data_IF_070295841479
#
_entry.id   IF_070295841479
#
_cell.length_a   1.000
_cell.length_b   1.000
_cell.length_c   1.000
_cell.angle_alpha   90.00
_cell.angle_beta   90.00
_cell.angle_gamma   90.00
#
_symmetry.space_group_name_H-M   'P 1'
#
loop_
_entity.id
_entity.type
_entity.pdbx_description
1 polymer ?
#
# COMPACT_ATOMS: atom_id res chain seq x y z
N UNK A 1 -13.70 10.48 2.21
CA UNK A 1 -14.50 11.26 1.17
C UNK A 1 -14.23 11.70 -0.52
N UNK A 2 -12.70 11.45 -0.79
CA UNK A 2 -12.18 11.10 -2.29
C UNK A 2 -12.66 9.95 -2.95
N UNK A 3 -12.99 8.82 -2.20
CA UNK A 3 -12.97 7.36 -3.20
C UNK A 3 -14.68 7.34 -2.94
N UNK A 4 -15.23 8.17 -3.35
CA UNK A 4 -17.14 8.18 -3.20
C UNK A 4 -17.86 8.19 -4.74
N UNK A 5 -16.70 8.86 -5.54
CA UNK A 5 -17.15 9.81 -6.75
C UNK A 5 -17.46 9.43 -8.10
N UNK A 6 -16.90 7.80 -7.87
CA UNK A 6 -16.44 7.27 -9.39
C UNK A 6 -17.69 5.74 -9.72
N UNK A 7 -18.73 5.66 -8.94
CA UNK A 7 -19.56 4.84 -9.47
C UNK A 7 -21.18 5.15 -8.56
N UNK A 8 -22.17 5.22 -9.54
CA UNK A 8 -23.44 5.24 -9.12
C UNK A 8 -23.73 4.48 -8.01
N UNK A 9 -23.40 4.47 -6.75
CA UNK A 9 -23.88 3.28 -5.48
C UNK A 9 -24.24 4.65 -4.73
N UNK A 10 -25.15 4.07 -4.07
CA UNK A 10 -26.01 4.13 -2.62
C UNK A 10 -25.41 3.89 -1.35
N UNK A 11 -24.57 4.37 -0.28
CA UNK A 11 -24.22 3.49 0.66
C UNK A 11 -25.35 3.85 1.55
N UNK A 12 -25.87 2.50 1.86
CA UNK A 12 -26.95 2.18 2.82
C UNK A 12 -26.66 2.52 4.76
N UNK A 13 -25.40 1.61 4.76
CA UNK A 13 -24.72 1.81 5.98
C UNK A 13 -23.18 1.51 6.02
N UNK A 14 -22.53 2.01 7.13
CA UNK A 14 -21.44 1.94 7.20
C UNK A 14 -21.28 1.68 8.89
N UNK A 15 -21.29 0.41 8.98
CA UNK A 15 -21.14 -0.55 10.35
C UNK A 15 -19.62 -0.87 10.26
N UNK A 16 -19.07 0.38 11.58
CA UNK A 16 -17.98 0.56 12.15
C UNK A 16 -17.50 0.02 13.33
N UNK A 17 -16.92 -1.67 13.30
CA UNK A 17 -17.13 -2.37 14.27
C UNK A 17 -15.45 -2.30 14.85
N UNK A 18 -15.84 -2.27 16.08
CA UNK A 18 -13.92 -2.22 17.30
C UNK A 18 -13.32 -2.90 16.83
N UNK A 19 -13.26 -3.85 16.15
CA UNK A 19 -12.28 -4.99 15.73
C UNK A 19 -11.35 -4.43 14.12
N UNK A 20 -11.29 -3.16 14.23
CA UNK A 20 -10.73 -2.52 13.10
C UNK A 20 -11.03 -2.38 11.46
N UNK A 21 -12.36 -3.39 11.84
CA UNK A 21 -13.03 -3.92 10.24
C UNK A 21 -14.64 -3.04 10.30
N UNK A 22 -14.43 -2.46 9.38
CA UNK A 22 -16.15 -1.52 8.42
C UNK A 22 -16.36 -2.25 7.58
N UNK A 23 -17.40 -3.13 7.73
CA UNK A 23 -18.93 -3.03 6.85
C UNK A 23 -19.66 -2.34 6.03
N UNK A 24 -19.25 -2.38 4.84
CA UNK A 24 -20.08 -1.07 4.06
C UNK A 24 -21.24 -2.03 3.27
N UNK A 25 -22.69 -1.74 3.70
CA UNK A 25 -23.66 -2.11 3.06
C UNK A 25 -24.26 -1.50 1.76
N UNK A 26 -23.81 -1.80 0.04
CA UNK A 26 -24.23 -1.14 -0.62
C UNK A 26 -25.17 -1.82 -1.32
N UNK A 27 -26.19 -1.02 -2.09
CA UNK A 27 -27.64 -1.50 -2.36
C UNK A 27 -27.31 -1.47 -3.94
N UNK A 28 -27.25 -2.85 -4.59
CA UNK A 28 -26.93 -2.63 -6.20
C UNK A 28 -26.18 -2.49 -7.10
N UNK A 29 -25.80 -3.21 -7.93
CA UNK A 29 -24.38 -3.32 -8.49
C UNK A 29 -23.45 -4.76 -9.51
N UNK A 30 -22.84 -3.95 -10.04
CA UNK A 30 -21.55 -5.31 -10.10
C UNK A 30 -20.74 -5.23 -8.98
N UNK A 31 -21.09 -6.61 -8.25
CA UNK A 31 -19.26 -6.53 -7.12
C UNK A 31 -18.45 -6.42 -7.61
N UNK A 32 -17.57 -6.79 -8.93
CA UNK A 32 -16.47 -6.74 -9.25
C UNK A 32 -15.76 -5.31 -9.23
N UNK A 33 -16.41 -4.57 -8.82
CA UNK A 33 -15.98 -2.92 -9.17
C UNK A 33 -16.05 -2.39 -7.48
N UNK A 34 -16.62 -3.10 -6.57
CA UNK A 34 -16.14 -3.11 -4.96
C UNK A 34 -14.92 -3.80 -4.69
N UNK A 35 -13.57 -3.20 -4.90
CA UNK A 35 -12.57 -3.28 -4.78
C UNK A 35 -12.27 -2.24 -3.69
N UNK A 36 -11.94 -2.73 -2.31
CA UNK A 36 -11.90 -1.21 -1.11
C UNK A 36 -10.23 -0.82 -1.95
N UNK A 37 -10.71 0.58 -2.40
CA UNK A 37 -9.57 1.37 -3.37
C UNK A 37 -8.32 1.73 -2.71
N UNK A 38 -8.07 1.33 -1.29
CA UNK A 38 -6.37 0.85 -0.81
C UNK A 38 -5.90 -0.30 -1.45
N UNK A 39 -6.62 -1.12 -2.23
CA UNK A 39 -6.05 -2.54 -2.65
C UNK A 39 -5.49 -1.56 -4.01
N UNK A 40 -6.65 -1.23 -4.72
CA UNK A 40 -6.37 -0.88 -6.50
C UNK A 40 -5.03 0.36 -6.10
N UNK A 41 -4.91 1.05 -5.21
CA UNK A 41 -3.80 2.07 -4.83
C UNK A 41 -3.06 1.16 -4.88
N UNK A 42 -2.68 0.35 -4.17
CA UNK A 42 -1.28 -0.69 -3.69
C UNK A 42 -0.55 -1.33 -4.83
N UNK A 43 -1.71 -1.69 -5.86
CA UNK A 43 -1.22 -2.40 -6.82
C UNK A 43 -0.63 -1.04 -8.07
N UNK A 44 -1.75 -0.25 -8.04
CA UNK A 44 -1.11 0.58 -8.95
C UNK A 44 0.39 1.58 -8.66
N UNK A 45 0.26 2.06 -7.23
CA UNK A 45 1.66 2.19 -6.63
C UNK A 45 2.48 1.36 -6.90
N UNK A 46 2.21 0.16 -6.61
CA UNK A 46 3.91 -0.85 -6.94
C UNK A 46 3.72 -1.54 -8.44
N UNK A 47 2.99 -1.50 -9.15
CA UNK A 47 3.45 -1.50 -10.56
C UNK A 47 4.17 -0.44 -11.34
N UNK A 48 3.63 1.22 -10.78
CA UNK A 48 4.40 2.19 -11.13
C UNK A 48 5.78 2.42 -10.31
N UNK A 49 6.02 1.88 -9.07
CA UNK A 49 7.05 1.94 -8.92
C UNK A 49 8.32 0.72 -9.20
N UNK A 50 7.61 -0.26 -10.26
CA UNK A 50 8.56 -1.78 -10.37
C UNK A 50 8.64 -1.00 -12.15
N UNK A 51 8.05 -0.05 -12.41
CA UNK A 51 8.17 0.42 -13.66
C UNK A 51 8.90 1.30 -14.02
N UNK A 52 9.13 2.75 -12.68
CA UNK A 52 10.02 3.27 -12.40
C UNK A 52 11.51 3.11 -12.65
N UNK A 53 11.45 1.32 -11.95
CA UNK A 53 13.27 0.91 -11.27
C UNK A 53 14.16 0.85 -12.64
N UNK A 54 14.17 1.12 -13.55
CA UNK A 54 14.83 0.87 -14.50
C UNK A 54 15.78 1.61 -14.46
N UNK A 55 15.49 2.91 -14.34
CA UNK A 55 16.51 4.17 -14.57
C UNK A 55 17.06 5.01 -13.09
N UNK A 56 18.76 5.18 -12.94
CA UNK A 56 18.76 5.84 -12.29
C UNK A 56 18.61 6.66 -11.11
N UNK A 57 17.95 7.64 -11.78
CA UNK A 57 17.19 9.05 -11.26
C UNK A 57 15.66 8.47 -11.07
N UNK A 58 15.21 7.68 -11.53
CA UNK A 58 13.64 6.98 -11.41
C UNK A 58 14.09 6.43 -10.08
N UNK A 59 15.07 5.45 -9.91
CA UNK A 59 15.46 4.96 -8.69
C UNK A 59 15.30 5.63 -7.65
N UNK A 60 15.98 6.60 -7.58
CA UNK A 60 16.33 7.92 -6.81
C UNK A 60 15.02 8.32 -6.30
N UNK A 61 14.38 8.72 -7.35
CA UNK A 61 13.04 9.51 -7.10
C UNK A 61 11.78 8.52 -6.14
N UNK A 62 11.88 7.01 -6.77
CA UNK A 62 11.09 6.51 -5.44
C UNK A 62 11.61 6.09 -4.65
N UNK A 63 13.04 5.70 -4.26
CA UNK A 63 13.72 5.87 -2.83
C UNK A 63 13.35 7.08 -1.92
N UNK A 64 13.11 7.92 -3.01
CA UNK A 64 12.75 9.46 -1.96
C UNK A 64 11.57 9.30 -1.51
N UNK A 65 10.79 8.93 -2.62
CA UNK A 65 9.25 8.94 -1.87
C UNK A 65 8.93 8.18 -1.06
N UNK A 66 9.84 6.74 -1.47
CA UNK A 66 9.06 5.37 -0.34
C UNK A 66 9.86 6.06 1.54
N UNK A 67 11.48 7.20 1.49
CA UNK A 67 11.61 7.96 2.44
C UNK A 67 10.58 8.96 3.15
N UNK A 68 10.16 9.77 2.27
CA UNK A 68 9.20 10.59 2.66
C UNK A 68 7.83 10.13 3.33
N UNK A 69 7.05 8.96 3.19
CA UNK A 69 6.23 8.08 3.34
C UNK A 69 6.70 7.67 4.75
N UNK A 70 8.19 6.88 4.93
CA UNK A 70 8.00 6.45 6.20
C UNK A 70 8.60 7.71 7.16
N UNK A 71 8.75 8.60 6.54
CA UNK A 71 9.17 9.98 7.67
C UNK A 71 7.23 10.24 7.96
N UNK A 72 6.68 10.29 7.49
CA UNK A 72 5.16 10.30 7.84
C UNK A 72 4.68 9.42 8.51
N UNK A 73 4.53 8.36 7.86
CA UNK A 73 4.47 7.08 9.09
C UNK A 73 5.13 7.20 10.43
N UNK A 74 6.33 7.93 11.02
CA UNK A 74 6.82 8.08 12.18
C UNK A 74 5.73 9.33 13.39
N UNK A 75 5.42 10.41 12.40
CA UNK A 75 4.77 10.99 13.07
C UNK A 75 3.47 10.76 13.39
N UNK A 76 2.48 9.54 12.79
CA UNK A 76 1.20 8.95 13.29
C UNK A 76 1.32 7.59 13.74
N UNK A 77 2.81 7.15 14.23
CA UNK A 77 2.40 5.73 14.96
C UNK A 77 2.73 5.75 16.49
N UNK A 78 1.60 5.79 17.69
CA UNK A 78 1.53 5.61 18.90
C UNK A 78 3.12 4.20 18.87
N UNK A 79 3.35 3.03 18.30
CA UNK A 79 3.67 2.26 18.54
C UNK A 79 5.52 2.35 18.52
N UNK A 80 5.70 1.80 19.74
CA UNK A 80 7.36 1.88 20.03
C UNK A 80 8.10 0.82 19.09
N UNK A 81 7.68 -0.32 18.58
CA UNK A 81 8.34 -1.19 17.45
C UNK A 81 7.54 -0.56 16.16
N UNK A 82 6.82 0.05 15.76
CA UNK A 82 6.55 0.51 14.60
C UNK A 82 7.30 1.72 14.53
N UNK A 83 7.36 2.61 15.16
CA UNK A 83 8.77 3.98 15.13
C UNK A 83 9.84 3.07 14.92
N UNK A 84 10.40 1.82 15.45
CA UNK A 84 11.90 1.87 15.55
C UNK A 84 12.15 0.93 14.04
N UNK A 85 10.93 0.34 13.62
CA UNK A 85 10.76 -0.61 12.44
C UNK A 85 11.04 0.78 10.96
N UNK A 86 10.18 1.90 11.01
CA UNK A 86 9.76 3.00 10.35
C UNK A 86 11.17 3.45 10.44
N UNK A 87 11.67 4.03 11.66
CA UNK A 87 13.44 4.38 11.00
C UNK A 87 14.34 3.63 10.87
N UNK A 88 14.46 2.06 10.90
CA UNK A 88 15.41 1.55 10.41
C UNK A 88 15.29 1.56 8.87
N UNK A 89 14.10 0.86 8.28
CA UNK A 89 14.01 0.97 7.12
C UNK A 89 14.38 2.76 6.01
N UNK A 90 13.66 3.79 7.16
CA UNK A 90 14.46 5.11 6.65
C UNK A 90 15.84 5.30 6.26
N UNK A 91 16.70 5.04 7.49
CA UNK A 91 18.12 5.25 7.80
C UNK A 91 18.46 4.17 6.99
N UNK A 92 17.92 2.99 6.36
CA UNK A 92 18.57 2.07 5.26
C UNK A 92 18.53 2.64 3.85
N UNK A 93 17.27 2.83 3.40
CA UNK A 93 16.44 3.54 2.04
C UNK A 93 17.58 4.79 2.34
N UNK A 94 17.74 5.92 3.15
CA UNK A 94 18.73 6.72 2.42
C UNK A 94 20.60 6.62 2.78
N UNK A 95 20.30 5.46 3.73
CA UNK A 95 22.16 4.93 3.63
C UNK A 95 22.19 4.31 2.21
N UNK A 96 21.34 3.37 1.86
CA UNK A 96 21.26 2.97 0.25
C UNK A 96 21.46 4.12 -0.95
N UNK A 97 20.51 4.91 -0.98
CA UNK A 97 21.13 6.39 -1.82
C UNK A 97 22.13 6.68 -1.49
N UNK A 98 22.48 6.97 -0.77
CA UNK A 98 24.10 7.63 -0.31
C UNK A 98 25.48 6.76 -1.02
N UNK A 99 25.09 5.42 -1.01
CA UNK A 99 26.07 4.62 -1.33
C UNK A 99 25.75 4.30 -3.41
N UNK A 100 24.90 4.46 -3.21
CA UNK A 100 24.79 4.55 -5.29
C UNK A 100 25.16 5.92 -5.69
N UNK A 101 25.33 6.90 -4.50
CA UNK A 101 25.69 8.09 -5.34
C UNK A 101 27.19 7.91 -5.50
N UNK A 102 27.59 6.83 -4.59
CA UNK A 102 29.64 7.55 -4.32
C UNK A 102 30.27 6.52 -4.40
N UNK A 103 29.64 5.20 -4.20
CA UNK A 103 30.31 3.92 -4.86
C UNK A 103 29.35 3.32 -5.82
N UNK A 104 28.39 2.66 -6.00
CA UNK A 104 28.00 1.58 -6.89
C UNK A 104 26.81 1.88 -7.24
N UNK A 105 26.82 1.83 -8.92
CA UNK A 105 25.40 1.72 -9.45
C UNK A 105 25.37 0.59 -10.63
N UNK A 106 24.39 -0.23 -10.18
CA UNK A 106 22.91 -0.13 -10.34
C UNK A 106 22.04 -0.52 -9.05
N UNK A 107 22.90 -0.45 -7.89
CA UNK A 107 22.51 -1.00 -6.44
C UNK A 107 21.00 -0.60 -6.07
N UNK A 108 20.43 0.72 -6.14
CA UNK A 108 19.29 0.85 -6.19
C UNK A 108 18.06 0.56 -6.75
N UNK A 109 18.50 0.39 -8.04
CA UNK A 109 17.06 -0.17 -8.65
C UNK A 109 16.90 -1.78 -8.40
N UNK A 110 17.62 -2.30 -7.88
CA UNK A 110 17.35 -3.88 -7.18
C UNK A 110 16.70 -3.59 -5.89
N UNK A 111 17.10 -2.66 -5.33
CA UNK A 111 16.39 -2.30 -4.23
C UNK A 111 15.03 -1.46 -4.11
N UNK A 112 14.35 -0.54 -5.26
CA UNK A 112 13.22 -0.08 -5.46
C UNK A 112 12.29 -1.11 -6.63
N UNK A 113 12.83 -2.40 -7.30
CA UNK A 113 12.15 -3.38 -7.54
C UNK A 113 11.53 -4.12 -6.72
N UNK A 114 12.72 -4.25 -5.50
CA UNK A 114 12.30 -4.86 -4.19
C UNK A 114 10.95 -4.50 -3.68
N UNK A 115 10.68 -3.23 -3.56
CA UNK A 115 9.90 -2.70 -2.91
C UNK A 115 8.57 -2.76 -3.55
N UNK A 116 8.70 -2.14 -5.41
CA UNK A 116 7.55 -2.43 -5.94
C UNK A 116 6.79 -3.60 -6.03
N UNK A 117 7.71 -5.02 -6.02
CA UNK A 117 7.23 -6.28 -5.71
C UNK A 117 7.07 -6.64 -4.28
N UNK A 118 7.27 -5.93 -3.55
CA UNK A 118 6.95 -6.14 -2.25
C UNK A 118 5.05 -5.05 -2.37
N UNK A 119 5.28 -4.38 -2.38
CA UNK A 119 4.00 -3.71 -2.22
C UNK A 119 3.48 -4.50 -2.89
N UNK A 120 2.98 -4.87 -4.51
CA UNK A 120 2.32 -5.91 -4.92
C UNK A 120 1.99 -6.71 -4.31
N UNK A 121 3.08 -7.29 -3.95
CA UNK A 121 2.70 -8.82 -3.50
C UNK A 121 1.34 -8.65 -2.05
N UNK A 122 1.93 -7.87 -1.33
CA UNK A 122 1.42 -7.08 -0.17
C UNK A 122 -0.46 -7.08 -1.17
N UNK A 123 -0.83 -6.46 -1.44
CA UNK A 123 -1.98 -6.13 -2.05
C UNK A 123 -2.72 -7.37 -2.70
N UNK A 124 -2.00 -8.47 -3.37
CA UNK A 124 -2.45 -9.65 -3.49
C UNK A 124 -3.08 -10.24 -2.17
N UNK A 125 -1.65 -10.65 -1.30
CA UNK A 125 -2.40 -10.91 0.18
C UNK A 125 -3.23 -10.26 0.74
N UNK A 126 -3.84 -8.84 0.58
CA UNK A 126 -4.93 -8.36 1.17
C UNK A 126 -6.54 -8.40 0.64
N UNK A 127 -6.07 -9.19 -0.51
CA UNK A 127 -7.28 -9.73 -1.85
C UNK A 127 -7.55 -11.03 -0.82
N UNK A 128 -6.26 -11.85 -0.55
CA UNK A 128 -6.89 -13.43 -0.77
C UNK A 128 -7.16 -13.44 0.53
N UNK A 129 -6.46 -12.58 1.64
CA UNK A 129 -7.27 -12.33 3.04
C UNK A 129 -8.71 -12.33 3.31
N UNK A 130 -9.08 -11.01 2.51
CA UNK A 130 -10.20 -10.45 2.32
C UNK A 130 -11.42 -11.54 2.17
N UNK A 131 -11.15 -12.09 0.74
CA UNK A 131 -12.24 -12.24 -0.29
C UNK A 131 -12.27 -14.09 0.60
N UNK A 132 -10.87 -14.90 0.47
CA UNK A 132 -10.95 -16.07 0.95
C UNK A 132 -10.74 -16.49 2.36
N UNK A 133 -10.21 -16.57 3.11
CA UNK A 133 -9.78 -16.29 4.46
C UNK A 133 -11.11 -16.21 5.58
N UNK A 134 -11.77 -14.43 5.60
CA UNK A 134 -12.92 -13.48 5.87
C UNK A 134 -13.99 -14.56 5.16
N UNK A 135 -14.53 -15.75 5.65
CA UNK A 135 -15.47 -16.52 5.50
C UNK A 135 -16.13 -16.90 6.89
N UNK A 136 -16.39 -15.34 7.57
CA UNK A 136 -16.87 -15.13 9.06
C UNK A 136 -18.44 -15.56 7.98
N UNK A 137 -19.66 -16.47 8.59
CA UNK A 137 -20.57 -16.54 8.45
C UNK A 137 -21.37 -15.18 9.32
N UNK A 138 -21.70 -14.83 8.26
CA UNK A 138 -23.00 -13.22 8.19
C UNK A 138 -22.72 -11.97 7.49
N UNK A 139 -21.74 -12.08 6.72
CA UNK A 139 -21.83 -10.80 5.70
C UNK A 139 -22.13 -10.85 4.13
N UNK A 140 -23.22 -10.76 3.85
CA UNK A 140 -24.09 -10.38 2.64
C UNK A 140 -23.31 -10.78 1.32
N UNK A 141 -23.16 -12.45 1.08
CA UNK A 141 -23.15 -13.19 0.04
C UNK A 141 -24.68 -14.26 -0.06
N UNK A 142 -25.59 -13.16 -0.13
CA UNK A 142 -26.91 -13.87 -0.85
C UNK A 142 -27.45 -13.04 -1.79
#
# INVERSE_FOLDING_TARGET
>A
YIMLLLCVFQVLAIKVFSNEGGVTHFRGGIQLCIIPAGYLGCAFWGAVFVALSGGRIASTIVASLISIALLISLFYSPNRVMIKLSLGFFVLTVGCIAIEWYVFSPFLNFLTLYYGVSIGTFSVYDIRDDLIMRTVQGSDAY
#
